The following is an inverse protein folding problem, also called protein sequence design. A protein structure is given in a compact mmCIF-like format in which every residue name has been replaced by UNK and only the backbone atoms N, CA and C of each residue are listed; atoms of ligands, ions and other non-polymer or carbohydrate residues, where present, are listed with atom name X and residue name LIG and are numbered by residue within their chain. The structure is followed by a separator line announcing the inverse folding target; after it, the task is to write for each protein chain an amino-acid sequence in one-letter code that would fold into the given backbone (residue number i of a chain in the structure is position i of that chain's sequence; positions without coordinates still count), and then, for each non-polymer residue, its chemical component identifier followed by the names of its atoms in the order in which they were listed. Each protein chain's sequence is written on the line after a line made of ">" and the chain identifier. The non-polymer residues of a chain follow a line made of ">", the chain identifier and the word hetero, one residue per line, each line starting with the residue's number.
data_IF_541757109137
#
_entry.id   IF_541757109137
#
_cell.length_a   1.000
_cell.length_b   1.000
_cell.length_c   1.000
_cell.angle_alpha   90.00
_cell.angle_beta   90.00
_cell.angle_gamma   90.00
#
_symmetry.space_group_name_H-M   'P 1'
#
loop_
_entity.id
_entity.type
_entity.pdbx_description
1 polymer ?
#
# COMPACT_ATOMS: atom_id res chain seq x y z
N UNK A 1 24.67 31.37 -27.00
CA UNK A 1 23.48 31.62 -25.92
C UNK A 1 22.22 31.09 -26.26
N UNK A 2 21.71 30.03 -25.87
CA UNK A 2 19.88 29.80 -26.47
C UNK A 2 19.85 29.15 -27.80
N UNK A 3 19.46 27.58 -27.80
CA UNK A 3 18.31 27.05 -27.00
C UNK A 3 18.22 25.66 -26.81
N UNK A 4 18.17 25.45 -25.82
CA UNK A 4 17.83 23.09 -25.47
C UNK A 4 17.00 23.93 -24.81
N UNK A 5 15.36 23.38 -25.54
CA UNK A 5 14.21 23.14 -25.06
C UNK A 5 13.28 22.33 -25.76
N UNK A 6 13.37 20.92 -25.31
CA UNK A 6 12.57 19.97 -26.45
C UNK A 6 12.51 18.46 -26.36
N UNK A 7 12.13 17.73 -25.57
CA UNK A 7 10.36 17.58 -25.33
C UNK A 7 11.07 16.20 -24.22
N UNK A 8 10.09 16.41 -23.00
CA UNK A 8 10.19 15.68 -21.67
C UNK A 8 8.79 15.09 -22.36
N UNK A 9 8.71 14.08 -23.17
CA UNK A 9 6.95 13.19 -23.26
C UNK A 9 7.27 12.40 -22.25
N UNK A 10 6.64 12.88 -21.14
CA UNK A 10 6.12 11.94 -20.02
C UNK A 10 4.79 11.22 -20.57
N UNK A 11 5.46 9.60 -20.70
CA UNK A 11 4.07 8.51 -20.94
C UNK A 11 3.84 8.64 -19.61
N UNK A 12 2.16 9.32 -19.89
CA UNK A 12 1.55 9.19 -18.82
C UNK A 12 0.70 7.79 -19.03
N UNK A 13 1.16 6.90 -18.68
CA UNK A 13 0.05 5.48 -18.73
C UNK A 13 -1.15 5.67 -17.93
N UNK A 14 -1.91 5.57 -18.18
CA UNK A 14 -3.63 5.59 -17.41
C UNK A 14 -3.53 4.42 -16.62
N UNK A 15 -3.17 4.95 -14.72
CA UNK A 15 -2.69 3.81 -14.77
C UNK A 15 -4.68 3.19 -14.20
N UNK A 16 -4.79 1.63 -14.12
CA UNK A 16 -5.92 1.23 -14.16
C UNK A 16 -7.13 1.31 -13.17
N UNK A 17 -8.00 2.14 -13.24
CA UNK A 17 -8.71 1.99 -12.00
C UNK A 17 -9.64 0.88 -11.44
N UNK A 18 -9.51 0.47 -10.55
CA UNK A 18 -9.77 -0.60 -9.69
C UNK A 18 -11.20 -0.70 -9.55
N UNK A 19 -11.70 -1.37 -9.87
CA UNK A 19 -12.78 -2.06 -9.98
C UNK A 19 -13.23 -2.54 -8.44
N UNK A 20 -14.58 -2.28 -8.21
CA UNK A 20 -15.05 -2.59 -6.45
C UNK A 20 -14.56 -3.61 -6.25
N UNK A 21 -13.49 -3.89 -5.41
CA UNK A 21 -12.68 -5.11 -5.39
C UNK A 21 -13.64 -5.40 -4.07
N UNK A 22 -14.06 -6.89 -4.15
CA UNK A 22 -14.89 -7.78 -3.17
C UNK A 22 -14.03 -7.49 -1.63
N UNK A 23 -14.77 -7.16 -0.56
CA UNK A 23 -14.25 -7.04 0.43
C UNK A 23 -13.83 -8.24 0.91
N UNK A 24 -12.70 -8.90 1.18
CA UNK A 24 -12.50 -10.66 1.92
C UNK A 24 -13.09 -10.72 2.92
N UNK A 25 -14.15 -11.61 2.96
CA UNK A 25 -15.07 -11.96 4.39
C UNK A 25 -13.91 -12.25 5.62
N UNK A 26 -13.96 -11.80 6.35
CA UNK A 26 -13.07 -11.81 7.39
C UNK A 26 -12.89 -13.02 8.06
N UNK A 27 -12.10 -14.33 7.14
CA UNK A 27 -11.32 -15.39 7.15
C UNK A 27 -10.98 -15.33 8.75
N UNK A 28 -11.67 -16.36 10.16
CA UNK A 28 -10.90 -16.36 11.27
C UNK A 28 -9.64 -16.36 11.44
N UNK A 29 -8.90 -16.29 10.34
CA UNK A 29 -7.55 -15.83 10.11
C UNK A 29 -6.87 -14.78 11.09
N UNK A 30 -5.69 -15.33 12.35
CA UNK A 30 -5.43 -13.85 12.65
C UNK A 30 -4.92 -12.96 11.54
N UNK A 31 -4.83 -11.48 11.49
CA UNK A 31 -4.37 -10.45 10.50
C UNK A 31 -2.74 -11.25 10.24
N UNK A 32 -2.12 -10.81 9.35
CA UNK A 32 -0.88 -11.10 8.71
C UNK A 32 -0.33 -9.70 7.93
N UNK A 33 1.18 -9.70 8.09
CA UNK A 33 1.14 -8.63 7.24
C UNK A 33 1.33 -8.86 5.76
N UNK A 34 1.46 -9.84 5.34
CA UNK A 34 0.82 -10.50 3.91
C UNK A 34 -0.51 -10.29 3.80
N UNK A 35 -1.38 -10.38 4.54
CA UNK A 35 -3.19 -10.16 4.48
C UNK A 35 -3.03 -8.67 4.08
N UNK A 36 -2.67 -7.73 4.71
CA UNK A 36 -2.98 -6.33 4.91
C UNK A 36 -1.98 -5.96 3.84
N UNK A 37 -0.85 -6.20 3.39
CA UNK A 37 -0.15 -5.59 2.28
C UNK A 37 -1.00 -6.45 1.08
N UNK A 38 -1.52 -7.35 0.76
CA UNK A 38 -2.43 -7.56 0.28
C UNK A 38 -3.71 -6.76 -0.34
N UNK A 39 -4.70 -6.61 1.26
CA UNK A 39 -5.58 -5.44 0.80
C UNK A 39 -5.49 -4.37 1.17
N UNK A 40 -3.91 -3.92 1.09
CA UNK A 40 -3.73 -2.49 0.82
C UNK A 40 -3.39 -2.28 -1.03
N UNK A 41 -2.67 -3.14 -1.34
CA UNK A 41 -3.05 -3.45 -2.71
C UNK A 41 -4.20 -3.47 -3.70
N UNK A 42 -4.80 -4.01 -3.36
CA UNK A 42 -6.35 -4.38 -3.71
C UNK A 42 -6.87 -3.14 -3.46
N UNK A 43 -6.59 -2.20 -2.35
CA UNK A 43 -7.15 -1.00 -2.47
C UNK A 43 -6.61 -0.09 -3.45
N UNK A 44 -5.49 -0.14 -4.04
CA UNK A 44 -4.74 0.59 -4.83
C UNK A 44 -3.82 1.55 -4.00
N UNK A 45 -3.57 0.84 -2.71
CA UNK A 45 -2.28 2.54 -1.65
C UNK A 45 -1.63 2.34 -2.25
N UNK A 46 -0.49 3.36 -2.24
CA UNK A 46 1.12 3.68 -2.36
C UNK A 46 1.72 2.62 -1.40
N UNK A 47 1.58 2.36 0.03
CA UNK A 47 2.60 1.35 0.95
C UNK A 47 2.28 0.31 0.63
N UNK A 48 1.24 -0.15 -0.45
CA UNK A 48 1.52 -1.90 -0.81
C UNK A 48 2.78 -2.08 -2.24
N UNK A 49 2.98 -0.74 -2.00
CA UNK A 49 4.27 -1.12 -3.64
C UNK A 49 5.33 -0.73 -2.72
N UNK A 50 6.44 -1.23 -3.53
CA UNK A 50 8.12 -1.60 -2.74
C UNK A 50 8.48 0.22 -2.15
N UNK A 51 9.34 0.13 -1.73
CA UNK A 51 9.82 1.55 -0.99
C UNK A 51 10.51 1.52 -2.22
N UNK A 52 11.30 2.66 -2.45
CA UNK A 52 12.32 3.48 -3.53
C UNK A 52 13.92 2.34 -3.01
N UNK A 53 13.86 2.10 -2.40
CA UNK A 53 14.90 1.30 -1.95
C UNK A 53 14.88 -0.53 -2.60
N UNK A 54 13.47 -0.69 -2.64
CA UNK A 54 13.19 -1.74 -3.09
C UNK A 54 12.62 -2.91 -1.91
N UNK A 55 12.64 -2.72 -0.88
CA UNK A 55 11.82 -3.12 0.24
C UNK A 55 10.22 -3.30 0.27
N UNK A 56 9.59 -4.62 0.04
CA UNK A 56 8.29 -4.96 -0.22
C UNK A 56 7.70 -4.60 1.51
N UNK A 57 6.26 -4.23 0.98
CA UNK A 57 5.45 -3.73 2.25
C UNK A 57 5.33 -5.25 3.68
N UNK A 58 5.67 -6.34 3.06
CA UNK A 58 5.70 -7.33 3.84
C UNK A 58 7.35 -7.31 4.73
N UNK A 59 8.40 -7.10 4.29
CA UNK A 59 8.99 -6.25 5.11
C UNK A 59 9.25 -5.43 5.54
N UNK A 60 8.89 -4.24 5.55
CA UNK A 60 8.24 -3.17 5.90
C UNK A 60 7.65 -3.25 7.40
N UNK A 61 6.35 -4.04 6.97
CA UNK A 61 5.43 -4.21 7.88
C UNK A 61 6.35 -5.40 9.04
N UNK A 62 7.12 -6.51 8.63
CA UNK A 62 7.71 -7.21 9.28
C UNK A 62 8.36 -6.47 10.03
N UNK A 63 9.30 -5.68 9.72
CA UNK A 63 10.21 -4.83 10.46
C UNK A 63 9.88 -3.72 11.83
N UNK A 64 8.87 -3.34 10.89
CA UNK A 64 7.74 -2.30 12.12
C UNK A 64 7.21 -3.21 13.03
N UNK A 65 6.93 -4.42 13.43
CA UNK A 65 6.25 -5.51 14.24
C UNK A 65 7.15 -5.76 14.76
N UNK A 66 9.11 -5.81 14.57
CA UNK A 66 9.70 -6.86 14.91
C UNK A 66 10.61 -5.58 15.87
N UNK A 67 10.59 -3.93 15.22
CA UNK A 67 11.63 -3.31 16.14
C UNK A 67 10.38 -2.06 16.88
N UNK A 68 8.82 -3.07 17.47
CA UNK A 68 8.00 -2.34 18.40
C UNK A 68 7.53 -0.65 17.92
N UNK A 69 8.58 -0.04 16.67
CA UNK A 69 8.30 1.38 16.88
C UNK A 69 6.91 1.75 16.01
N UNK A 70 6.15 0.66 15.81
CA UNK A 70 4.96 1.41 15.12
C UNK A 70 3.75 0.20 15.73
N UNK A 71 2.79 0.72 16.38
CA UNK A 71 1.87 -0.02 17.38
C UNK A 71 0.30 -0.39 15.68
N UNK A 72 1.43 -0.67 14.62
CA UNK A 72 -0.33 -0.87 13.45
C UNK A 72 -1.20 -1.78 14.33
N UNK A 73 -1.96 -1.62 13.94
CA UNK A 73 -3.34 -2.10 14.13
C UNK A 73 -3.50 -3.34 12.77
N UNK A 74 -2.98 -4.29 12.79
CA UNK A 74 -3.38 -4.98 11.31
C UNK A 74 -4.91 -5.68 11.29
N UNK A 75 -5.53 -5.56 12.64
CA UNK A 75 -7.24 -5.97 12.32
C UNK A 75 -7.60 -4.84 11.70
N UNK A 76 -7.69 -3.29 12.42
CA UNK A 76 -7.90 -2.28 11.87
C UNK A 76 -7.67 -2.49 9.95
N UNK A 77 -6.57 -2.07 9.69
CA UNK A 77 -6.36 -2.72 8.14
C UNK A 77 -6.98 -3.13 7.34
N UNK A 78 -6.99 -4.49 7.45
CA UNK A 78 -7.86 -5.34 6.91
C UNK A 78 -9.55 -4.98 6.86
N UNK A 79 -9.68 -4.06 7.73
CA UNK A 79 -11.32 -3.29 8.17
C UNK A 79 -11.48 -2.33 6.83
N UNK A 80 -10.29 -1.72 6.58
CA UNK A 80 -10.59 -0.55 6.01
C UNK A 80 -11.17 -0.09 5.02
N UNK A 81 -11.33 0.67 4.59
CA UNK A 81 -12.19 0.49 2.91
C UNK A 81 -11.76 1.41 2.18
N UNK A 82 -10.53 2.04 2.67
CA UNK A 82 -9.72 3.10 1.84
C UNK A 82 -8.23 3.56 2.69
N UNK A 83 -7.68 3.94 2.00
CA UNK A 83 -5.91 3.95 2.07
C UNK A 83 -6.07 5.29 3.48
N UNK A 84 -6.95 6.05 2.90
CA UNK A 84 -7.19 6.84 4.23
C UNK A 84 -7.68 6.57 5.41
N UNK A 85 -8.32 5.65 5.63
CA UNK A 85 -8.89 5.04 6.79
C UNK A 85 -7.16 3.62 7.31
N UNK A 86 -6.98 3.23 6.84
CA UNK A 86 -5.37 2.27 7.02
C UNK A 86 -4.83 3.45 7.21
N UNK A 87 -4.42 4.71 6.74
CA UNK A 87 -3.23 5.69 8.10
C UNK A 87 -3.83 5.97 9.28
N UNK A 88 -5.22 5.76 9.26
CA UNK A 88 -5.85 5.93 10.94
C UNK A 88 -5.78 4.79 11.83
N UNK A 89 -4.87 3.37 11.46
CA UNK A 89 -5.19 2.37 11.66
C UNK A 89 -3.62 2.33 13.14
N UNK A 90 -3.21 3.22 13.83
CA UNK A 90 -2.18 3.18 14.78
C UNK A 90 -2.55 3.08 15.76
#
# INVERSE_FOLDING_TARGET
>A
MKRLALLLLLAACPKPTPGPTPVPAATDAAPTCASVCQHMAELGCPAAQPTPHGASCEDVCANLQASGSAAYNLPCMLRATSCAAIDGCH
#
